data_IF_780862252024
#
_entry.id   IF_780862252024
#
_cell.length_a   1.000
_cell.length_b   1.000
_cell.length_c   1.000
_cell.angle_alpha   90.00
_cell.angle_beta   90.00
_cell.angle_gamma   90.00
#
_symmetry.space_group_name_H-M   'P 1'
#
loop_
_entity.id
_entity.type
_entity.pdbx_description
1 polymer ?
#
# COMPACT_ATOMS: atom_id res chain seq x y z
N UNK A 1 -40.22 -10.48 -15.47
CA UNK A 1 -39.06 -8.84 -14.78
C UNK A 1 -38.51 -8.33 -15.55
N UNK A 2 -38.36 -9.02 -16.48
CA UNK A 2 -36.99 -7.85 -17.37
C UNK A 2 -38.15 -6.67 -18.47
N UNK A 3 -39.87 -7.18 -18.82
CA UNK A 3 -40.07 -6.02 -19.24
C UNK A 3 -40.50 -5.36 -18.22
N UNK A 4 -40.83 -5.46 -17.02
CA UNK A 4 -41.13 -4.24 -16.21
C UNK A 4 -39.91 -3.08 -15.82
N UNK A 5 -38.43 -4.11 -15.67
CA UNK A 5 -37.31 -3.12 -15.72
C UNK A 5 -37.39 -1.93 -17.32
N UNK A 6 -37.70 -2.59 -18.62
CA UNK A 6 -37.52 -1.75 -19.53
C UNK A 6 -38.90 -0.58 -19.52
N UNK A 7 -40.04 -1.18 -18.78
CA UNK A 7 -40.96 -0.54 -18.70
C UNK A 7 -40.73 1.25 -17.75
N UNK A 8 -40.20 0.48 -16.60
CA UNK A 8 -39.63 1.35 -15.83
C UNK A 8 -38.95 2.36 -15.74
N UNK A 9 -38.08 2.39 -17.22
CA UNK A 9 -36.39 3.45 -17.48
C UNK A 9 -37.52 4.07 -18.66
N UNK A 10 -38.48 3.91 -19.03
CA UNK A 10 -38.71 4.26 -19.90
C UNK A 10 -39.36 6.26 -20.00
N UNK A 11 -38.69 6.98 -20.47
CA UNK A 11 -38.01 8.67 -20.47
C UNK A 11 -39.42 9.25 -19.92
N UNK A 12 -40.96 8.80 -19.92
CA UNK A 12 -42.55 9.22 -19.30
C UNK A 12 -42.46 8.96 -18.07
N UNK A 13 -41.53 7.68 -17.42
CA UNK A 13 -41.60 7.54 -15.62
C UNK A 13 -41.17 8.94 -14.97
N UNK A 14 -41.29 9.40 -14.09
CA UNK A 14 -40.43 10.05 -12.58
C UNK A 14 -38.86 9.29 -13.16
N UNK A 15 -37.77 10.12 -12.73
CA UNK A 15 -36.35 10.21 -12.88
C UNK A 15 -36.41 8.91 -11.53
N UNK A 16 -37.02 9.18 -10.57
CA UNK A 16 -36.59 7.93 -9.22
C UNK A 16 -37.36 6.38 -9.91
N UNK A 17 -37.80 6.71 -10.86
CA UNK A 17 -38.13 4.92 -11.31
C UNK A 17 -37.19 4.66 -12.37
N UNK A 18 -36.95 5.47 -12.88
CA UNK A 18 -35.79 5.20 -14.27
C UNK A 18 -34.37 4.90 -13.41
N UNK A 19 -33.67 5.57 -11.92
CA UNK A 19 -32.96 5.14 -11.39
C UNK A 19 -33.05 4.11 -10.53
N UNK A 20 -34.12 3.72 -10.23
CA UNK A 20 -34.55 2.32 -9.84
C UNK A 20 -34.15 1.32 -10.95
N UNK A 21 -34.82 2.03 -12.08
CA UNK A 21 -34.45 0.46 -13.29
C UNK A 21 -32.98 0.58 -13.58
N UNK A 22 -32.23 1.12 -13.13
CA UNK A 22 -30.62 1.30 -13.81
C UNK A 22 -30.18 0.33 -12.59
N UNK A 23 -30.93 0.44 -11.10
CA UNK A 23 -30.06 -0.77 -10.18
C UNK A 23 -30.60 -2.07 -10.54
N UNK A 24 -32.07 -2.01 -10.75
CA UNK A 24 -32.69 -3.13 -11.27
C UNK A 24 -31.77 -4.44 -12.61
N UNK A 25 -31.44 -3.42 -13.47
CA UNK A 25 -30.43 -3.56 -15.11
C UNK A 25 -29.15 -4.71 -14.32
N UNK A 26 -28.53 -3.90 -13.29
CA UNK A 26 -27.53 -4.65 -13.11
C UNK A 26 -27.72 -5.94 -12.26
N UNK A 27 -28.91 -5.49 -11.24
CA UNK A 27 -29.32 -7.13 -10.73
C UNK A 27 -29.62 -8.17 -12.14
N UNK A 28 -30.31 -8.17 -12.64
CA UNK A 28 -30.81 -8.30 -13.92
C UNK A 28 -29.07 -9.48 -15.01
N UNK A 29 -28.98 -8.85 -15.40
CA UNK A 29 -27.56 -8.84 -15.68
C UNK A 29 -27.38 -10.18 -15.02
N UNK A 30 -27.38 -10.53 -14.06
CA UNK A 30 -26.52 -11.83 -13.43
C UNK A 30 -27.22 -12.67 -13.61
N UNK A 31 -28.45 -12.73 -14.19
CA UNK A 31 -29.80 -13.38 -13.49
C UNK A 31 -29.92 -14.02 -15.03
N UNK A 32 -30.10 -13.26 -15.83
CA UNK A 32 -30.87 -13.68 -17.33
C UNK A 32 -29.80 -14.27 -18.42
N UNK A 33 -30.71 -14.79 -19.26
CA UNK A 33 -29.91 -15.47 -20.23
C UNK A 33 -29.30 -14.29 -20.72
N UNK A 34 -28.03 -14.26 -21.64
CA UNK A 34 -26.71 -13.77 -22.37
C UNK A 34 -27.84 -12.96 -23.53
N UNK A 35 -28.77 -13.87 -24.19
CA UNK A 35 -29.55 -13.34 -25.42
C UNK A 35 -30.80 -11.93 -24.71
N UNK A 36 -31.19 -12.23 -23.37
CA UNK A 36 -31.79 -11.02 -22.83
C UNK A 36 -31.34 -10.16 -22.53
N UNK A 37 -30.00 -10.07 -22.44
CA UNK A 37 -28.66 -8.81 -22.02
C UNK A 37 -28.87 -8.09 -23.46
N UNK A 38 -28.53 -8.83 -24.23
CA UNK A 38 -28.21 -7.83 -25.67
C UNK A 38 -29.67 -7.71 -26.24
N UNK A 39 -30.94 -8.17 -25.84
CA UNK A 39 -31.91 -7.99 -26.90
C UNK A 39 -32.45 -6.78 -26.07
N UNK A 40 -32.91 -6.97 -24.57
CA UNK A 40 -33.28 -6.28 -24.09
C UNK A 40 -32.56 -5.40 -23.03
N UNK A 41 -31.80 -5.13 -22.18
CA UNK A 41 -31.05 -4.82 -21.34
C UNK A 41 -29.87 -4.07 -22.08
N UNK A 42 -29.05 -4.16 -22.56
CA UNK A 42 -28.42 -3.26 -23.29
C UNK A 42 -29.05 -2.18 -24.32
N UNK A 43 -29.88 -2.44 -25.01
CA UNK A 43 -30.43 -1.46 -25.51
C UNK A 43 -31.43 -0.66 -24.27
N UNK A 44 -32.21 -0.94 -23.44
CA UNK A 44 -32.68 -0.26 -22.39
C UNK A 44 -31.60 0.78 -21.10
N UNK A 45 -29.84 -0.27 -21.23
CA UNK A 45 -29.16 1.05 -20.86
C UNK A 45 -28.32 1.84 -21.93
N UNK A 46 -28.17 1.43 -23.42
CA UNK A 46 -28.23 2.50 -24.00
C UNK A 46 -29.04 3.97 -23.92
N UNK A 47 -30.39 3.64 -23.98
CA UNK A 47 -31.49 4.82 -24.10
C UNK A 47 -31.15 5.29 -22.96
N UNK A 48 -31.36 4.90 -21.48
CA UNK A 48 -30.58 5.16 -20.22
C UNK A 48 -29.69 6.46 -20.25
N UNK A 49 -28.45 6.10 -21.13
CA UNK A 49 -27.43 6.96 -21.28
C UNK A 49 -27.64 8.46 -21.95
N UNK A 50 -28.81 8.24 -21.94
CA UNK A 50 -29.19 9.43 -22.91
C UNK A 50 -30.25 10.53 -22.36
N UNK A 51 -30.52 9.90 -21.03
CA UNK A 51 -31.55 10.57 -20.20
C UNK A 51 -31.23 12.30 -20.26
N UNK A 52 -32.55 12.48 -20.21
CA UNK A 52 -32.62 14.08 -19.71
C UNK A 52 -32.06 14.13 -18.24
N UNK A 53 -31.95 13.41 -17.41
CA UNK A 53 -31.58 13.55 -15.98
C UNK A 53 -30.15 13.22 -16.08
N UNK A 54 -29.27 14.13 -15.25
CA UNK A 54 -27.89 13.49 -15.24
C UNK A 54 -27.99 12.85 -13.68
N UNK A 55 -28.65 12.63 -12.88
CA UNK A 55 -29.06 11.43 -11.88
C UNK A 55 -29.36 10.08 -12.39
N UNK A 56 -29.53 9.96 -13.56
CA UNK A 56 -30.52 8.48 -14.07
C UNK A 56 -28.97 8.44 -15.17
N UNK A 57 -28.27 9.39 -15.97
CA UNK A 57 -27.02 9.02 -16.45
C UNK A 57 -25.92 8.50 -15.77
N UNK A 58 -25.68 9.72 -14.80
CA UNK A 58 -24.84 8.88 -13.80
C UNK A 58 -24.84 7.55 -13.26
N UNK A 59 -26.18 7.25 -12.18
CA UNK A 59 -26.72 5.68 -12.17
C UNK A 59 -26.40 4.63 -13.20
N UNK A 60 -27.13 5.18 -14.30
CA UNK A 60 -26.67 3.99 -15.70
C UNK A 60 -24.74 3.69 -16.09
N UNK A 61 -24.16 4.76 -16.18
CA UNK A 61 -22.95 5.13 -16.01
C UNK A 61 -21.98 3.88 -15.33
N UNK A 62 -22.42 3.99 -14.22
CA UNK A 62 -21.88 3.22 -12.59
C UNK A 62 -22.42 1.97 -13.13
N UNK A 63 -22.92 1.60 -13.78
CA UNK A 63 -23.47 -0.10 -14.00
C UNK A 63 -23.21 -1.39 -15.25
N UNK A 64 -22.95 0.07 -16.58
CA UNK A 64 -21.50 -0.61 -17.78
C UNK A 64 -21.31 -1.50 -17.55
N UNK A 65 -20.53 -1.47 -16.41
CA UNK A 65 -19.29 -3.13 -16.58
C UNK A 65 -20.21 -4.33 -16.25
N UNK A 66 -21.36 -4.37 -15.71
CA UNK A 66 -22.55 -5.19 -15.42
C UNK A 66 -22.68 -5.72 -16.48
N UNK A 67 -23.23 -5.08 -17.56
CA UNK A 67 -23.59 -5.09 -19.00
C UNK A 67 -22.49 -6.27 -19.83
N UNK A 68 -21.14 -5.38 -19.71
CA UNK A 68 -20.16 -6.01 -20.36
C UNK A 68 -19.82 -7.06 -19.84
N UNK A 69 -19.37 -7.77 -18.06
CA UNK A 69 -19.07 -8.87 -17.51
C UNK A 69 -20.36 -9.39 -18.41
N UNK A 70 -21.76 -9.72 -18.31
CA UNK A 70 -22.78 -10.67 -18.75
C UNK A 70 -22.65 -10.92 -20.09
N UNK A 71 -22.33 -9.77 -21.46
CA UNK A 71 -22.60 -10.35 -22.49
C UNK A 71 -21.57 -11.16 -23.18
N UNK A 72 -20.73 -11.63 -22.40
CA UNK A 72 -19.27 -12.67 -22.13
C UNK A 72 -18.83 -12.63 -24.00
N UNK A 73 -18.94 -11.56 -24.37
CA UNK A 73 -18.70 -11.53 -25.95
C UNK A 73 -18.34 -9.95 -26.02
N UNK A 74 -16.41 -10.30 -26.79
CA UNK A 74 -16.03 -8.79 -27.30
C UNK A 74 -16.64 -8.02 -27.74
N UNK A 75 -17.16 -9.00 -29.04
CA UNK A 75 -17.63 -7.81 -30.07
C UNK A 75 -19.03 -7.24 -30.14
N UNK A 76 -19.65 -8.05 -28.90
CA UNK A 76 -21.21 -7.30 -28.69
C UNK A 76 -20.93 -6.24 -27.60
N UNK A 77 -19.99 -6.43 -26.69
CA UNK A 77 -19.50 -5.35 -25.77
C UNK A 77 -19.04 -4.10 -26.50
N UNK A 78 -18.16 -4.23 -27.99
CA UNK A 78 -17.93 -3.33 -28.37
C UNK A 78 -19.28 -2.62 -29.19
N UNK A 79 -19.80 -3.29 -29.85
CA UNK A 79 -20.86 -2.76 -30.63
C UNK A 79 -21.86 -2.25 -29.39
N UNK A 80 -22.27 -2.62 -28.51
CA UNK A 80 -23.25 -2.06 -27.25
C UNK A 80 -23.16 -1.34 -26.66
N UNK A 81 -22.12 -1.06 -25.85
CA UNK A 81 -21.30 -0.83 -25.20
C UNK A 81 -20.12 0.65 -25.07
N UNK A 82 -19.72 0.37 -26.35
CA UNK A 82 -18.49 1.46 -26.75
C UNK A 82 -18.79 3.07 -27.16
N UNK A 83 -20.33 2.67 -27.49
CA UNK A 83 -21.05 4.17 -28.07
C UNK A 83 -21.37 4.75 -26.59
N UNK A 84 -21.91 4.19 -25.82
CA UNK A 84 -22.25 4.69 -24.83
C UNK A 84 -20.97 5.10 -23.62
N UNK A 85 -20.01 4.61 -24.12
CA UNK A 85 -18.69 5.18 -23.23
C UNK A 85 -18.08 6.40 -23.67
N UNK A 86 -18.53 6.54 -24.85
CA UNK A 86 -18.29 8.10 -25.86
C UNK A 86 -19.08 9.07 -25.33
N UNK A 87 -20.47 8.51 -25.06
CA UNK A 87 -20.96 9.22 -25.20
C UNK A 87 -21.33 10.16 -23.75
N UNK A 88 -21.58 9.31 -22.76
CA UNK A 88 -21.13 9.60 -21.17
C UNK A 88 -19.73 10.13 -20.83
N UNK A 89 -18.63 10.18 -21.91
CA UNK A 89 -17.59 10.50 -21.75
C UNK A 89 -17.75 12.45 -22.17
N UNK A 90 -18.87 12.49 -22.59
CA UNK A 90 -18.67 13.88 -23.19
C UNK A 90 -19.54 14.66 -22.48
N UNK A 91 -20.56 13.73 -21.26
CA UNK A 91 -21.34 14.68 -20.61
C UNK A 91 -20.80 16.07 -20.25
N UNK A 92 -22.10 16.77 -19.81
CA UNK A 92 -21.82 17.91 -19.54
C UNK A 92 -21.62 18.19 -17.80
N UNK A 93 -22.53 17.09 -17.34
CA UNK A 93 -22.80 17.09 -15.83
C UNK A 93 -20.95 16.13 -14.89
N UNK A 94 -20.29 16.64 -14.66
CA UNK A 94 -18.81 16.24 -13.48
C UNK A 94 -19.84 14.96 -13.25
N UNK A 95 -20.64 14.94 -12.35
CA UNK A 95 -21.07 13.30 -11.85
C UNK A 95 -20.89 12.64 -13.08
N UNK A 96 -21.41 12.61 -14.20
CA UNK A 96 -21.64 11.94 -15.47
C UNK A 96 -20.07 11.43 -15.72
N UNK A 97 -19.55 12.08 -15.70
CA UNK A 97 -18.10 12.31 -16.28
C UNK A 97 -17.09 11.29 -15.47
N UNK A 98 -17.09 11.21 -13.91
CA UNK A 98 -16.77 11.08 -13.17
C UNK A 98 -17.15 9.18 -12.95
N UNK A 99 -18.33 9.09 -13.17
CA UNK A 99 -18.91 7.31 -13.03
C UNK A 99 -18.62 6.48 -14.15
N UNK A 100 -18.71 7.38 -15.78
CA UNK A 100 -18.25 6.48 -16.52
C UNK A 100 -16.71 6.33 -16.63
N UNK A 101 -15.62 7.26 -16.35
CA UNK A 101 -14.50 7.28 -16.38
C UNK A 101 -13.56 6.00 -15.25
N UNK A 102 -14.86 6.00 -14.07
CA UNK A 102 -14.30 4.86 -13.05
C UNK A 102 -14.78 3.28 -13.88
N UNK A 103 -15.95 3.76 -14.63
CA UNK A 103 -16.93 2.62 -15.31
C UNK A 103 -15.51 1.97 -16.14
N UNK A 104 -15.04 2.68 -17.17
CA UNK A 104 -14.01 2.49 -18.50
C UNK A 104 -13.14 1.55 -17.87
N UNK A 105 -12.23 1.71 -16.22
CA UNK A 105 -11.14 0.89 -16.22
C UNK A 105 -11.80 0.13 -16.01
N UNK A 106 -12.92 -0.54 -15.46
CA UNK A 106 -13.45 -1.95 -15.15
C UNK A 106 -14.09 -2.95 -16.38
N UNK A 107 -14.81 -1.59 -17.56
CA UNK A 107 -14.66 -2.39 -19.00
C UNK A 107 -13.86 -2.53 -20.01
N UNK A 108 -12.23 -2.44 -19.13
CA UNK A 108 -11.04 -2.68 -20.39
C UNK A 108 -10.91 -3.85 -20.97
N UNK A 109 -11.18 -4.88 -19.70
CA UNK A 109 -10.89 -6.64 -20.33
C UNK A 109 -11.82 -7.24 -21.50
N UNK A 110 -12.95 -6.46 -21.34
CA UNK A 110 -14.18 -6.61 -22.14
C UNK A 110 -13.91 -6.57 -23.71
N UNK A 111 -13.20 -5.49 -23.71
CA UNK A 111 -13.29 -4.63 -25.19
C UNK A 111 -11.80 -5.30 -25.89
N UNK A 112 -12.04 -5.67 -27.38
CA UNK A 112 -11.29 -6.10 -28.44
C UNK A 112 -9.44 -5.04 -28.03
N UNK A 113 -8.92 -6.36 -28.36
CA UNK A 113 -7.48 -5.48 -28.47
C UNK A 113 -7.54 -4.24 -29.76
N UNK A 114 -8.20 -4.29 -30.97
CA UNK A 114 -8.32 -3.21 -31.75
C UNK A 114 -8.78 -2.24 -31.48
N UNK A 115 -10.40 -2.43 -30.44
CA UNK A 115 -10.58 -1.42 -30.17
C UNK A 115 -10.53 -0.59 -28.67
N UNK A 116 -9.45 -1.71 -28.05
CA UNK A 116 -9.01 -0.42 -26.86
C UNK A 116 -7.59 0.26 -27.73
N UNK A 117 -7.41 -0.32 -28.57
CA UNK A 117 -6.37 0.70 -29.76
C UNK A 117 -6.69 1.97 -30.11
N UNK A 118 -7.78 1.41 -30.76
CA UNK A 118 -8.19 2.66 -32.08
C UNK A 118 -9.02 3.96 -31.77
N UNK A 119 -9.50 3.35 -30.61
CA UNK A 119 -11.10 3.87 -29.33
C UNK A 119 -11.12 4.58 -28.18
N UNK A 120 -10.71 3.18 -27.72
CA UNK A 120 -10.86 3.66 -25.81
C UNK A 120 -9.33 4.56 -25.28
N UNK A 121 -8.40 4.20 -26.03
CA UNK A 121 -6.79 5.13 -25.67
C UNK A 121 -7.21 6.58 -25.78
N UNK A 122 -7.66 6.91 -27.41
CA UNK A 122 -8.30 8.41 -27.85
C UNK A 122 -9.14 9.07 -27.04
N UNK A 123 -10.08 7.84 -26.32
CA UNK A 123 -11.00 8.41 -25.78
C UNK A 123 -10.79 9.01 -24.10
N UNK A 124 -9.75 8.03 -23.47
CA UNK A 124 -9.30 8.13 -21.76
C UNK A 124 -8.42 9.43 -22.50
N UNK A 125 -7.23 9.41 -23.18
CA UNK A 125 -7.06 10.57 -23.51
C UNK A 125 -7.27 11.88 -23.48
N UNK A 126 -8.78 11.92 -24.37
CA UNK A 126 -9.38 13.31 -24.28
C UNK A 126 -10.00 13.51 -23.56
N UNK A 127 -10.61 12.95 -22.12
CA UNK A 127 -11.36 12.91 -21.29
C UNK A 127 -9.80 13.27 -19.86
N UNK A 128 -8.65 12.90 -20.69
CA UNK A 128 -7.53 13.77 -18.72
C UNK A 128 -7.37 14.76 -19.62
N UNK A 129 -7.39 14.88 -20.40
CA UNK A 129 -6.82 16.64 -20.93
C UNK A 129 -8.37 17.20 -20.48
N UNK A 130 -9.27 16.72 -20.62
CA UNK A 130 -10.60 17.46 -20.37
C UNK A 130 -10.54 18.01 -19.16
N UNK A 131 -10.27 16.88 -17.94
CA UNK A 131 -10.34 16.62 -16.43
C UNK A 131 -9.30 17.94 -16.08
N UNK A 132 -7.94 17.61 -16.52
CA UNK A 132 -6.43 18.55 -16.51
C UNK A 132 -6.64 19.98 -16.91
N UNK A 133 -7.84 20.33 -17.80
CA UNK A 133 -8.28 21.56 -18.55
C UNK A 133 -9.23 22.21 -17.38
N UNK A 134 -10.29 21.71 -17.00
CA UNK A 134 -11.68 21.72 -16.24
C UNK A 134 -10.77 22.04 -14.84
N UNK A 135 -10.44 21.23 -14.49
CA UNK A 135 -9.90 20.86 -12.67
C UNK A 135 -10.84 20.51 -11.97
N UNK A 136 -12.04 20.19 -12.14
CA UNK A 136 -12.76 19.86 -11.67
C UNK A 136 -12.95 18.37 -11.27
N UNK A 137 -13.54 17.73 -10.21
CA UNK A 137 -13.76 16.51 -9.63
C UNK A 137 -13.45 15.46 -10.67
N UNK A 138 -13.20 15.67 -12.14
CA UNK A 138 -12.92 14.60 -12.33
C UNK A 138 -11.60 14.40 -13.00
N UNK A 139 -10.75 15.54 -12.24
CA UNK A 139 -9.30 15.52 -12.29
C UNK A 139 -8.99 14.06 -10.95
N UNK A 140 -9.77 14.13 -10.01
CA UNK A 140 -9.39 13.34 -8.89
C UNK A 140 -9.59 11.91 -9.53
N UNK A 141 -10.52 11.60 -10.17
CA UNK A 141 -10.94 10.04 -11.06
C UNK A 141 -9.71 9.44 -11.75
N UNK A 142 -9.48 10.58 -12.82
CA UNK A 142 -8.09 10.36 -13.50
C UNK A 142 -6.91 10.32 -12.65
N UNK A 143 -6.76 10.93 -11.61
CA UNK A 143 -5.75 10.25 -10.88
C UNK A 143 -5.53 8.83 -10.44
N UNK A 144 -6.44 8.80 -9.67
CA UNK A 144 -7.30 7.45 -9.60
C UNK A 144 -7.11 5.78 -10.40
N UNK A 145 -7.52 6.61 -11.68
CA UNK A 145 -7.68 5.55 -13.31
C UNK A 145 -6.38 5.58 -13.41
N UNK A 146 -5.46 6.51 -13.64
CA UNK A 146 -4.30 6.38 -14.68
C UNK A 146 -3.28 4.95 -14.38
N UNK A 147 -3.48 4.44 -13.24
CA UNK A 147 -2.41 3.80 -13.02
C UNK A 147 -3.18 2.70 -13.74
N UNK A 148 -4.57 1.95 -12.99
CA UNK A 148 -5.21 1.36 -13.12
C UNK A 148 -5.72 0.60 -15.10
N UNK A 149 -5.12 2.15 -15.62
CA UNK A 149 -5.39 2.29 -17.48
C UNK A 149 -4.32 1.84 -18.00
N UNK A 150 -3.12 2.48 -17.21
CA UNK A 150 -2.06 2.02 -17.99
C UNK A 150 -1.52 0.75 -17.53
N UNK A 151 -1.60 0.18 -16.95
CA UNK A 151 -1.80 -1.98 -16.25
C UNK A 151 -2.53 -2.47 -17.42
N UNK A 152 -3.99 -1.95 -17.90
CA UNK A 152 -4.43 -2.79 -18.33
C UNK A 152 -4.15 -2.29 -20.39
N UNK A 153 -3.77 -0.98 -20.19
CA UNK A 153 -3.37 -1.36 -21.66
C UNK A 153 -1.70 -1.19 -22.46
N UNK A 154 -0.79 -1.23 -21.11
CA UNK A 154 0.46 -1.14 -21.69
C UNK A 154 0.86 -1.95 -22.47
N UNK A 155 0.65 -2.99 -22.64
CA UNK A 155 1.21 -4.30 -23.81
C UNK A 155 0.52 -3.96 -25.53
N UNK A 156 -0.24 -2.31 -25.01
CA UNK A 156 -0.50 -2.27 -26.67
C UNK A 156 -0.51 -1.15 -27.17
N UNK A 157 0.19 -0.23 -26.06
CA UNK A 157 0.42 1.00 -26.36
C UNK A 157 2.09 1.23 -27.40
N UNK A 158 2.14 1.97 -28.18
CA UNK A 158 3.11 2.81 -28.32
C UNK A 158 4.26 3.88 -27.52
N UNK A 159 5.33 3.90 -27.97
CA UNK A 159 6.24 4.59 -26.88
C UNK A 159 6.22 6.13 -26.97
N UNK A 160 5.20 6.80 -28.05
CA UNK A 160 5.29 7.80 -27.63
C UNK A 160 3.67 7.81 -26.74
N UNK A 161 2.69 7.14 -26.68
CA UNK A 161 1.53 7.14 -26.16
C UNK A 161 2.38 6.36 -24.22
N UNK A 162 2.88 5.14 -24.32
CA UNK A 162 3.45 5.53 -23.28
C UNK A 162 4.18 6.59 -22.50
N UNK A 163 4.89 7.00 -22.91
CA UNK A 163 5.41 8.45 -22.78
C UNK A 163 4.08 9.67 -22.01
N UNK A 164 3.22 9.82 -22.86
CA UNK A 164 1.92 10.63 -22.56
C UNK A 164 1.64 10.13 -21.43
N UNK A 165 1.54 8.78 -20.99
CA UNK A 165 1.02 8.47 -19.81
C UNK A 165 2.13 9.12 -18.57
N UNK A 166 3.32 8.77 -18.58
CA UNK A 166 4.49 9.10 -17.70
C UNK A 166 4.41 11.03 -17.89
N UNK A 167 3.98 11.43 -18.95
CA UNK A 167 4.00 12.85 -18.72
C UNK A 167 2.76 13.57 -17.89
N UNK A 168 1.76 12.55 -18.44
CA UNK A 168 0.33 13.18 -17.57
C UNK A 168 0.41 12.93 -16.31
N UNK A 169 0.93 12.06 -15.63
CA UNK A 169 1.02 11.44 -14.38
C UNK A 169 2.36 12.34 -13.51
N UNK A 170 2.91 13.15 -14.31
CA UNK A 170 3.86 14.33 -13.58
C UNK A 170 3.34 15.33 -13.90
N UNK A 171 2.65 15.77 -14.77
CA UNK A 171 1.57 17.08 -14.73
C UNK A 171 -0.01 17.19 -13.90
N UNK A 172 -0.08 15.48 -13.27
CA UNK A 172 -1.60 15.80 -12.35
C UNK A 172 -0.73 15.69 -10.83
N UNK A 173 0.62 14.88 -10.64
CA UNK A 173 1.25 15.52 -9.44
C UNK A 173 1.68 17.01 -9.40
N UNK A 174 2.16 17.81 -10.33
CA UNK A 174 2.62 19.21 -10.54
C UNK A 174 0.63 19.46 -9.97
N UNK A 175 0.29 19.96 -10.74
CA UNK A 175 -1.08 20.39 -10.73
C UNK A 175 -1.47 20.30 -8.94
N UNK A 176 -1.86 19.15 -8.50
CA UNK A 176 -1.85 18.54 -6.95
C UNK A 176 -1.24 19.01 -5.84
N UNK A 177 0.09 19.26 -6.40
CA UNK A 177 0.83 19.82 -5.32
C UNK A 177 1.01 21.65 -5.82
N UNK A 178 0.63 22.13 -6.44
CA UNK A 178 0.98 23.93 -7.22
C UNK A 178 0.25 24.37 -6.37
N UNK A 179 0.33 25.76 -5.88
CA UNK A 179 -0.60 26.71 -5.38
C UNK A 179 -1.58 28.07 -6.77
N UNK A 180 -2.51 26.86 -6.55
CA UNK A 180 -3.27 27.52 -8.01
C UNK A 180 -4.81 27.67 -6.94
N UNK A 181 -4.80 28.90 -7.24
CA UNK A 181 -6.11 29.57 -6.47
C UNK A 181 -7.49 29.36 -7.13
N UNK A 182 -7.21 28.71 -8.32
CA UNK A 182 -8.15 27.89 -9.54
C UNK A 182 -9.18 26.38 -9.00
N UNK A 183 -8.27 26.16 -7.65
CA UNK A 183 -8.32 24.61 -7.28
C UNK A 183 -8.90 24.51 -6.20
N UNK A 184 -9.59 23.70 -5.64
CA UNK A 184 -9.97 23.40 -3.96
C UNK A 184 -8.64 22.96 -3.32
N UNK A 185 -8.24 23.27 -2.36
CA UNK A 185 -7.45 22.28 -1.65
C UNK A 185 -7.54 20.86 -1.48
N UNK A 186 -9.14 20.63 -0.94
CA UNK A 186 -9.58 19.30 -1.03
C UNK A 186 -9.59 18.69 -2.13
N UNK A 187 -9.19 19.41 -3.25
CA UNK A 187 -9.71 18.39 -4.41
C UNK A 187 -7.73 17.85 -5.25
N UNK A 188 -7.12 19.29 -4.51
CA UNK A 188 -5.74 18.95 -4.89
C UNK A 188 -5.09 17.57 -3.72
N UNK A 189 -5.54 17.67 -2.53
CA UNK A 189 -5.17 16.72 -1.52
C UNK A 189 -5.86 15.58 -2.16
N UNK A 190 -6.99 15.22 -2.61
CA UNK A 190 -7.72 14.13 -3.06
C UNK A 190 -6.78 13.52 -4.22
N UNK A 191 -6.44 14.54 -4.92
CA UNK A 191 -5.52 14.29 -6.34
C UNK A 191 -4.30 13.59 -6.00
N UNK A 192 -3.63 14.22 -5.06
CA UNK A 192 -1.80 13.91 -4.31
C UNK A 192 -2.15 12.17 -3.56
N UNK A 193 -3.38 12.44 -2.94
CA UNK A 193 -3.46 10.87 -1.90
C UNK A 193 -3.73 9.91 -3.21
N UNK A 194 -4.71 10.01 -4.38
CA UNK A 194 -4.56 9.27 -5.80
C UNK A 194 -3.63 9.16 -6.86
N UNK A 195 -2.34 10.08 -6.95
CA UNK A 195 -1.09 9.52 -7.30
C UNK A 195 -0.22 8.89 -6.29
N UNK A 196 0.05 9.32 -5.22
CA UNK A 196 0.72 8.16 -4.52
C UNK A 196 0.79 6.81 -4.67
N UNK A 197 -1.08 6.98 -4.34
CA UNK A 197 -1.75 5.66 -4.67
C UNK A 197 -1.24 4.97 -6.18
N UNK A 198 -0.91 5.28 -7.01
CA UNK A 198 -0.48 4.91 -8.16
C UNK A 198 1.09 5.08 -8.48
N UNK A 199 1.55 5.98 -7.81
CA UNK A 199 3.39 5.35 -7.61
C UNK A 199 3.72 4.09 -7.83
N UNK A 200 2.95 3.33 -7.50
CA UNK A 200 4.33 2.35 -8.02
C UNK A 200 3.91 1.33 -9.12
N UNK A 201 2.75 1.79 -9.52
CA UNK A 201 1.96 1.11 -11.39
C UNK A 201 3.41 2.03 -12.36
N UNK A 202 3.60 3.19 -12.08
CA UNK A 202 4.35 3.77 -12.90
C UNK A 202 6.50 3.66 -12.34
N UNK A 203 6.08 3.11 -11.04
CA UNK A 203 7.85 2.63 -10.60
C UNK A 203 8.10 1.01 -11.57
N UNK A 204 6.90 0.48 -11.76
CA UNK A 204 7.11 -0.94 -12.45
C UNK A 204 7.32 -0.56 -13.62
N UNK A 205 6.35 -0.13 -14.18
CA UNK A 205 6.48 0.45 -15.81
C UNK A 205 7.72 1.21 -16.24
N UNK A 206 7.85 2.11 -15.75
CA UNK A 206 8.92 3.50 -16.08
C UNK A 206 10.29 3.11 -15.29
N UNK A 207 10.15 1.62 -14.29
CA UNK A 207 11.52 2.31 -13.23
C UNK A 207 12.77 1.80 -13.83
N UNK A 208 12.64 1.45 -15.05
CA UNK A 208 14.09 1.37 -15.95
C UNK A 208 14.80 2.69 -16.58
N UNK A 209 13.87 3.14 -17.01
CA UNK A 209 14.46 3.89 -18.13
C UNK A 209 14.68 5.43 -17.50
N UNK A 210 13.73 5.84 -16.51
CA UNK A 210 13.31 7.30 -16.38
C UNK A 210 12.94 7.55 -14.30
N UNK A 211 13.58 6.10 -14.04
CA UNK A 211 13.26 6.69 -12.24
C UNK A 211 13.90 7.90 -11.54
N UNK A 212 15.29 8.08 -11.82
CA UNK A 212 16.02 8.80 -11.61
C UNK A 212 15.67 10.51 -12.43
N UNK A 213 15.07 10.41 -12.74
CA UNK A 213 14.65 11.95 -13.87
C UNK A 213 13.77 12.57 -13.59
N UNK A 214 12.73 11.46 -13.42
CA UNK A 214 11.01 11.58 -13.22
C UNK A 214 10.69 11.37 -12.08
N UNK A 215 10.72 10.07 -11.47
CA UNK A 215 9.99 9.47 -10.09
C UNK A 215 10.60 9.95 -9.17
N UNK A 216 11.99 9.88 -8.47
CA UNK A 216 12.79 10.32 -7.68
C UNK A 216 12.38 11.39 -7.31
N UNK A 217 12.12 12.67 -8.03
CA UNK A 217 11.52 13.88 -7.45
C UNK A 217 10.34 13.58 -7.12
N UNK A 218 9.39 12.82 -7.97
CA UNK A 218 8.13 12.65 -7.41
C UNK A 218 7.54 11.76 -5.82
N UNK A 219 8.76 10.78 -5.40
CA UNK A 219 8.66 9.82 -4.32
C UNK A 219 9.72 10.92 -3.34
N UNK A 220 10.14 11.44 -3.57
CA UNK A 220 10.90 12.77 -2.71
C UNK A 220 9.81 13.34 -2.10
N UNK A 221 9.05 14.17 -2.74
CA UNK A 221 7.60 15.36 -2.70
C UNK A 221 6.60 14.34 -1.41
N UNK A 222 6.56 13.11 -2.74
CA UNK A 222 5.41 12.19 -1.56
C UNK A 222 5.98 11.83 -0.15
N UNK A 223 7.06 11.52 0.41
CA UNK A 223 8.00 11.19 1.59
C UNK A 223 7.94 12.87 2.22
N UNK A 224 7.55 13.47 1.97
CA UNK A 224 7.77 14.78 2.67
C UNK A 224 6.12 15.56 2.64
N UNK A 225 5.44 15.10 2.16
CA UNK A 225 3.97 15.37 1.70
C UNK A 225 3.55 16.39 3.36
N UNK A 226 3.15 17.05 3.02
CA UNK A 226 2.39 17.51 4.77
C UNK A 226 1.65 16.66 4.24
N UNK A 227 -0.16 16.21 3.81
CA UNK A 227 -0.71 14.89 4.30
C UNK A 227 -0.12 13.77 4.71
N UNK A 228 -0.53 13.33 5.79
CA UNK A 228 -0.04 11.96 6.54
C UNK A 228 -0.59 10.97 5.74
N UNK A 229 -1.72 11.26 5.41
CA UNK A 229 -2.43 9.93 4.28
C UNK A 229 -1.63 9.69 3.02
N UNK A 230 -1.03 10.81 2.25
CA UNK A 230 -0.01 10.61 1.17
C UNK A 230 1.36 9.91 1.60
N UNK A 231 1.74 10.46 2.66
CA UNK A 231 3.10 9.51 3.29
C UNK A 231 2.78 8.31 3.64
N UNK A 232 1.28 7.82 3.93
CA UNK A 232 0.92 6.63 4.80
C UNK A 232 0.60 5.30 3.34
N UNK A 233 0.49 6.01 2.41
CA UNK A 233 0.51 5.34 0.74
C UNK A 233 1.58 4.80 0.23
N UNK A 234 3.04 5.73 0.50
CA UNK A 234 4.13 5.99 -0.46
C UNK A 234 4.29 4.68 0.93
N UNK A 235 4.58 4.72 1.96
CA UNK A 235 5.12 3.99 3.24
C UNK A 235 4.81 2.57 3.09
N UNK A 236 3.96 2.04 2.71
CA UNK A 236 2.98 0.92 2.44
C UNK A 236 3.29 0.05 1.58
N UNK A 237 3.80 0.92 0.53
CA UNK A 237 4.64 0.09 -0.49
C UNK A 237 6.35 0.31 -0.91
N UNK A 238 6.69 1.26 0.16
CA UNK A 238 8.06 1.74 0.23
C UNK A 238 9.32 0.24 -0.46
N UNK A 239 8.97 -0.90 0.30
CA UNK A 239 9.55 -1.76 -0.08
C UNK A 239 9.81 -2.52 -1.41
N UNK A 240 8.33 -2.46 -1.80
CA UNK A 240 8.41 -2.54 -3.51
C UNK A 240 9.34 -1.96 -4.28
N UNK A 241 9.08 -0.29 -3.98
CA UNK A 241 10.32 0.46 -5.06
C UNK A 241 11.89 0.20 -4.59
N UNK A 242 12.09 -0.23 -3.11
CA UNK A 242 13.53 -0.48 -2.85
C UNK A 242 13.71 -2.22 -3.90
N UNK A 243 13.19 -3.10 -3.62
CA UNK A 243 13.33 -4.36 -4.09
C UNK A 243 13.51 -4.04 -5.95
N UNK A 244 12.75 -3.52 -6.27
CA UNK A 244 12.47 -2.97 -7.64
C UNK A 244 14.57 -2.21 -8.17
N UNK A 245 14.87 -1.77 -7.19
CA UNK A 245 16.17 -0.71 -7.43
C UNK A 245 17.24 -1.48 -6.09
N UNK A 246 17.54 -2.14 -5.60
CA UNK A 246 18.24 -2.44 -4.40
C UNK A 246 19.50 -1.55 -4.41
N UNK A 247 20.19 -1.17 -5.50
CA UNK A 247 21.14 -0.44 -5.55
C UNK A 247 21.15 1.08 -5.59
N UNK A 248 20.15 1.55 -5.27
CA UNK A 248 19.73 3.13 -5.58
C UNK A 248 20.01 3.66 -4.50
N UNK A 249 21.04 4.15 -3.93
CA UNK A 249 21.12 5.18 -3.04
C UNK A 249 20.46 6.32 -2.81
N UNK A 250 20.09 6.69 -3.64
CA UNK A 250 19.02 7.81 -3.67
C UNK A 250 17.90 7.46 -2.91
N UNK A 251 17.33 6.27 -2.78
CA UNK A 251 16.20 5.56 -1.60
C UNK A 251 16.79 5.62 -0.34
N UNK A 252 18.00 6.14 0.14
CA UNK A 252 18.33 6.07 1.80
C UNK A 252 17.55 7.19 2.12
N UNK A 253 17.54 8.23 1.32
CA UNK A 253 16.96 9.90 2.18
C UNK A 253 15.22 9.61 2.42
N UNK A 254 14.42 9.38 1.39
CA UNK A 254 13.25 9.20 1.58
C UNK A 254 12.97 8.18 2.39
N UNK A 255 13.58 6.69 2.99
CA UNK A 255 13.35 6.09 3.72
C UNK A 255 13.61 6.51 5.11
N UNK A 256 14.39 7.15 5.17
CA UNK A 256 14.47 7.96 6.90
C UNK A 256 13.76 9.53 6.67
N UNK A 257 13.18 10.17 5.76
CA UNK A 257 12.18 11.42 6.15
C UNK A 257 10.52 10.63 6.17
N UNK A 258 10.39 9.30 5.85
CA UNK A 258 9.34 8.67 5.95
C UNK A 258 9.33 8.49 7.59
N UNK A 259 10.12 8.25 8.30
CA UNK A 259 10.45 7.93 9.80
C UNK A 259 10.53 8.79 10.88
N UNK A 260 11.68 10.19 10.12
CA UNK A 260 11.84 10.76 11.12
C UNK A 260 10.88 12.20 10.92
N UNK A 261 9.86 12.09 9.86
CA UNK A 261 8.78 13.42 9.47
C UNK A 261 7.55 12.54 9.95
N UNK A 262 7.62 11.51 9.54
CA UNK A 262 6.10 10.63 9.52
C UNK A 262 5.61 10.57 11.15
N UNK A 263 4.30 11.02 11.02
CA UNK A 263 3.27 10.48 11.80
C UNK A 263 3.65 9.29 12.30
N UNK A 264 2.73 8.51 13.69
CA UNK A 264 3.17 7.19 13.82
C UNK A 264 2.26 6.54 12.99
N UNK A 265 1.29 6.69 12.08
CA UNK A 265 0.73 6.17 11.43
C UNK A 265 1.59 5.41 10.20
N UNK A 266 2.56 6.49 9.20
CA UNK A 266 3.30 6.74 8.24
C UNK A 266 4.09 5.22 8.96
N UNK A 267 4.67 5.76 9.93
CA UNK A 267 6.13 4.77 10.50
C UNK A 267 5.55 3.05 10.60
N UNK A 268 3.86 3.18 10.91
CA UNK A 268 3.23 1.77 11.46
C UNK A 268 3.16 1.09 9.72
N UNK A 269 3.15 1.63 8.54
CA UNK A 269 2.96 0.80 7.57
C UNK A 269 4.25 0.39 7.42
N UNK A 270 5.51 0.99 7.08
CA UNK A 270 6.73 -0.25 6.61
C UNK A 270 7.06 -1.50 8.37
N UNK A 271 6.89 -1.33 9.21
CA UNK A 271 7.25 -1.63 9.48
C UNK A 271 7.01 -3.62 9.35
N UNK A 272 6.07 -3.94 8.81
CA UNK A 272 5.83 -5.26 7.91
C UNK A 272 7.21 -5.89 7.26
N UNK A 273 7.73 -4.56 6.96
CA UNK A 273 8.66 -4.97 5.49
C UNK A 273 9.87 -4.46 5.58
N UNK A 274 10.46 -4.61 6.92
CA UNK A 274 11.78 -3.60 7.35
C UNK A 274 12.85 -5.26 7.01
N UNK A 275 12.65 -6.48 6.98
CA UNK A 275 13.04 -7.34 7.06
C UNK A 275 13.66 -7.07 5.40
N UNK A 276 12.89 -7.11 4.38
CA UNK A 276 13.23 -6.75 3.22
C UNK A 276 13.53 -5.05 2.66
N UNK A 277 13.65 -4.18 3.44
CA UNK A 277 13.68 -3.10 3.17
C UNK A 277 15.64 -2.57 3.43
N UNK A 278 15.17 -3.46 4.75
CA UNK A 278 16.93 -2.55 5.39
C UNK A 278 18.38 -3.65 4.75
N UNK A 279 18.65 -4.52 4.65
CA UNK A 279 19.79 -5.25 3.74
C UNK A 279 19.92 -4.22 2.17
N UNK A 280 19.25 -4.07 1.28
CA UNK A 280 19.18 -3.35 0.25
C UNK A 280 19.58 -1.70 1.01
N UNK A 281 19.22 -1.27 1.49
CA UNK A 281 19.85 0.16 2.34
C UNK A 281 21.08 -0.03 2.97
N UNK A 282 21.61 -0.89 3.53
CA UNK A 282 22.66 -1.06 4.14
C UNK A 282 24.03 -1.40 3.18
N UNK A 283 23.26 -2.05 2.36
CA UNK A 283 24.34 -2.52 1.40
C UNK A 283 24.77 -1.24 0.25
N UNK A 284 23.25 -0.73 0.45
CA UNK A 284 24.03 0.60 -0.45
C UNK A 284 24.50 1.43 0.46
N UNK A 285 24.50 2.16 1.53
CA UNK A 285 25.52 3.00 2.86
C UNK A 285 26.22 2.08 2.45
N UNK A 286 27.21 0.84 2.49
CA UNK A 286 28.03 0.37 2.85
C UNK A 286 29.31 0.54 1.21
N UNK A 287 28.01 0.65 0.49
CA UNK A 287 28.76 0.62 -1.05
C UNK A 287 29.78 1.76 -1.41
N UNK A 288 28.80 3.22 -1.08
CA UNK A 288 28.44 4.30 -1.47
C UNK A 288 28.90 5.64 -0.63
N UNK A 289 29.29 5.18 0.95
CA UNK A 289 30.24 5.52 2.22
C UNK A 289 30.94 6.19 1.66
N UNK A 290 31.46 7.81 1.48
CA UNK A 290 32.33 8.47 0.84
C UNK A 290 32.18 9.21 -0.35
N UNK A 291 30.98 8.80 -0.80
CA UNK A 291 30.70 9.47 -2.21
C UNK A 291 30.09 10.79 -2.31
N UNK A 292 29.68 11.86 -3.11
CA UNK A 292 29.20 12.71 -2.83
C UNK A 292 27.67 12.65 -2.78
N UNK A 293 27.33 11.53 -3.25
CA UNK A 293 26.26 11.21 -3.16
C UNK A 293 25.02 10.81 -2.09
N UNK A 294 26.23 9.72 -1.36
CA UNK A 294 25.32 9.53 0.02
C UNK A 294 25.91 10.40 1.26
N UNK A 295 25.08 11.49 1.66
CA UNK A 295 25.17 11.96 2.66
C UNK A 295 25.15 11.79 4.05
N UNK A 296 24.01 9.63 3.88
CA UNK A 296 23.86 9.40 5.20
C UNK A 296 24.85 7.98 5.48
N UNK A 297 25.12 8.51 6.81
CA UNK A 297 25.79 7.61 7.44
C UNK A 297 25.02 6.14 7.73
N UNK A 298 25.86 4.75 7.55
CA UNK A 298 25.37 3.82 8.56
C UNK A 298 24.95 4.05 9.64
N UNK A 299 25.86 4.63 10.88
CA UNK A 299 25.09 5.38 11.81
C UNK A 299 23.79 6.21 11.87
N UNK A 300 23.26 7.20 11.29
CA UNK A 300 22.28 7.70 11.19
C UNK A 300 21.14 6.83 10.79
N UNK A 301 21.27 6.04 10.46
CA UNK A 301 20.33 4.52 9.76
C UNK A 301 20.00 3.58 11.16
N UNK A 302 21.12 3.84 12.19
CA UNK A 302 21.10 2.70 12.99
C UNK A 302 20.14 3.86 14.30
N UNK A 303 20.55 5.15 14.15
CA UNK A 303 19.93 5.67 15.14
C UNK A 303 18.49 6.28 15.18
N UNK A 304 18.09 6.13 14.05
CA UNK A 304 16.45 6.44 13.03
C UNK A 304 15.83 5.11 13.35
N UNK A 305 16.23 3.79 13.05
CA UNK A 305 16.14 2.75 13.46
C UNK A 305 15.32 2.30 15.13
N UNK A 306 16.23 2.94 16.01
CA UNK A 306 16.14 2.97 17.81
C UNK A 306 14.90 4.06 17.60
N UNK A 307 14.75 5.37 16.87
CA UNK A 307 14.05 6.23 17.03
C UNK A 307 12.82 5.71 16.70
N UNK A 308 12.42 5.17 15.68
CA UNK A 308 11.32 4.07 15.11
C UNK A 308 10.64 3.35 16.61
N UNK A 309 11.63 2.33 17.46
CA UNK A 309 10.99 1.45 18.73
C UNK A 309 10.26 2.64 19.62
N UNK A 310 11.26 3.87 19.61
CA UNK A 310 10.92 4.91 20.88
C UNK A 310 9.51 5.31 20.17
N UNK A 311 9.14 6.23 18.85
CA UNK A 311 8.27 6.27 18.27
C UNK A 311 7.00 5.42 18.76
N UNK A 312 7.12 3.96 18.28
CA UNK A 312 6.30 3.31 18.40
C UNK A 312 5.47 3.20 19.68
N UNK A 313 6.31 2.79 20.52
CA UNK A 313 6.32 2.03 22.50
C UNK A 313 5.26 3.43 22.82
N UNK A 314 5.66 4.78 21.86
CA UNK A 314 4.38 6.19 22.47
C UNK A 314 2.94 5.46 22.21
N UNK A 315 2.76 5.00 21.37
CA UNK A 315 1.59 4.52 20.95
C UNK A 315 0.73 3.63 21.65
N UNK A 316 -0.70 3.01 20.74
CA UNK A 316 -1.51 2.14 21.08
C UNK A 316 -1.69 0.77 20.14
N UNK A 317 -0.27 0.93 19.33
CA UNK A 317 -0.70 0.36 17.83
C UNK A 317 0.44 -0.57 18.31
N UNK A 318 0.16 -1.98 19.15
CA UNK A 318 0.96 -2.68 19.96
C UNK A 318 1.23 -3.31 18.62
N UNK A 319 0.06 -4.36 17.51
CA UNK A 319 0.56 -5.05 16.45
C UNK A 319 1.61 -4.61 15.25
N UNK A 320 1.86 -2.98 15.43
CA UNK A 320 3.15 -2.36 14.27
C UNK A 320 4.33 -2.34 15.41
N UNK A 321 4.30 -2.23 16.80
CA UNK A 321 5.19 -2.58 17.35
C UNK A 321 6.04 -3.79 17.72
N UNK A 322 5.44 -4.99 17.62
CA UNK A 322 5.22 -6.34 17.46
C UNK A 322 5.97 -6.83 16.20
N UNK A 323 5.46 -6.11 15.21
CA UNK A 323 5.93 -6.33 13.84
C UNK A 323 7.22 -5.91 13.40
N UNK A 324 7.17 -4.34 13.95
CA UNK A 324 8.92 -3.60 14.05
C UNK A 324 9.63 -4.88 14.98
N UNK A 325 9.61 -4.84 16.01
CA UNK A 325 10.39 -5.86 16.66
C UNK A 325 10.87 -6.85 16.18
N UNK A 326 10.20 -7.87 15.49
CA UNK A 326 10.65 -8.87 14.79
C UNK A 326 11.09 -8.99 13.33
N UNK A 327 10.53 -7.92 12.54
CA UNK A 327 11.22 -7.48 11.43
C UNK A 327 12.84 -7.23 11.79
N UNK A 328 12.95 -6.11 12.35
CA UNK A 328 14.65 -5.38 13.01
C UNK A 328 15.71 -6.49 13.40
N UNK A 329 15.13 -7.99 13.05
CA UNK A 329 16.27 -9.27 13.68
C UNK A 329 17.28 -9.51 12.44
N UNK A 330 16.67 -8.90 11.23
CA UNK A 330 17.56 -9.19 10.36
C UNK A 330 19.03 -8.31 10.49
N UNK A 331 18.80 -7.30 11.25
CA UNK A 331 19.84 -5.91 11.60
C UNK A 331 21.05 -6.89 12.03
N UNK A 332 20.94 -7.99 12.69
CA UNK A 332 22.12 -9.06 13.14
C UNK A 332 23.37 -9.29 12.06
N UNK A 333 22.60 -9.52 10.94
CA UNK A 333 23.37 -9.78 10.01
C UNK A 333 24.05 -8.78 9.21
N UNK A 334 23.27 -7.35 8.92
CA UNK A 334 23.75 -5.69 8.77
C UNK A 334 25.00 -5.21 8.81
N UNK A 335 24.90 -5.09 10.57
CA UNK A 335 26.17 -4.52 11.20
C UNK A 335 27.32 -5.24 12.27
N UNK A 336 28.36 -4.20 12.04
CA UNK A 336 29.52 -5.25 13.39
C UNK A 336 28.65 -5.32 14.70
N UNK A 337 29.01 -6.45 15.36
CA UNK A 337 28.57 -7.48 16.54
C UNK A 337 28.66 -6.20 17.46
N UNK A 338 29.65 -5.24 17.59
CA UNK A 338 30.23 -4.45 18.67
C UNK A 338 28.91 -3.46 18.56
N UNK A 339 28.25 -2.90 17.31
CA UNK A 339 27.16 -1.79 17.07
C UNK A 339 25.96 -2.11 17.78
N UNK A 340 25.47 -3.96 17.35
CA UNK A 340 24.56 -4.68 17.65
C UNK A 340 24.78 -4.47 19.54
N UNK A 341 25.60 -5.13 20.02
CA UNK A 341 26.02 -4.66 21.26
C UNK A 341 25.61 -3.48 22.38
N UNK A 342 26.35 -2.65 21.76
CA UNK A 342 26.25 -1.20 22.24
C UNK A 342 24.91 -0.34 22.14
N UNK A 343 24.09 -0.63 21.33
CA UNK A 343 23.09 -0.14 20.93
C UNK A 343 21.23 -0.63 21.08
N UNK A 344 21.64 -1.74 20.39
CA UNK A 344 20.66 -2.39 19.86
C UNK A 344 20.16 -3.50 21.51
N UNK A 345 21.44 -4.12 22.02
CA UNK A 345 20.55 -4.82 22.73
C UNK A 345 20.39 -4.37 23.99
N UNK A 346 20.93 -2.90 24.80
CA UNK A 346 20.18 -2.42 25.70
C UNK A 346 18.91 -2.17 25.78
N UNK A 347 18.48 -1.59 24.28
CA UNK A 347 16.82 -1.40 23.50
C UNK A 347 16.17 -2.34 24.20
N UNK A 348 16.32 -3.26 23.18
CA UNK A 348 15.71 -5.18 23.41
C UNK A 348 15.47 -5.59 24.85
N UNK A 349 16.41 -5.35 25.51
CA UNK A 349 16.28 -5.41 27.06
C UNK A 349 15.34 -4.46 27.62
N UNK A 350 15.18 -3.17 27.43
CA UNK A 350 14.37 -2.43 27.93
C UNK A 350 12.85 -3.09 27.19
N UNK A 351 12.82 -3.06 25.96
CA UNK A 351 11.48 -3.78 25.82
C UNK A 351 10.96 -4.84 26.53
N UNK A 352 11.63 -5.91 26.51
CA UNK A 352 11.42 -7.17 27.16
C UNK A 352 10.37 -6.82 28.64
N UNK A 353 11.65 -6.11 29.25
CA UNK A 353 10.99 -5.58 30.34
C UNK A 353 9.99 -4.49 30.55
N UNK A 354 9.58 -3.40 30.07
CA UNK A 354 8.87 -2.46 30.19
C UNK A 354 7.60 -2.13 29.04
N UNK A 355 7.53 -3.07 27.83
CA UNK A 355 6.32 -2.97 27.10
C UNK A 355 5.33 -3.51 27.76
N UNK A 356 4.18 -2.81 27.56
CA UNK A 356 2.88 -3.14 28.04
C UNK A 356 2.25 -4.59 27.33
N UNK A 357 2.22 -4.97 26.27
CA UNK A 357 1.95 -5.82 25.35
C UNK A 357 2.79 -6.53 25.42
N UNK A 358 2.24 -8.00 26.26
CA UNK A 358 3.01 -9.07 26.03
C UNK A 358 3.30 -9.88 24.64
N UNK A 359 2.76 -9.63 23.08
CA UNK A 359 3.34 -9.84 22.36
C UNK A 359 4.79 -9.06 21.87
N UNK A 360 4.82 -7.94 22.39
CA UNK A 360 6.21 -7.18 21.78
C UNK A 360 7.18 -7.54 22.76
N UNK A 361 7.04 -7.60 24.23
CA UNK A 361 7.91 -8.45 25.05
C UNK A 361 8.26 -9.70 24.34
N UNK A 362 7.58 -10.91 23.61
CA UNK A 362 8.02 -12.32 23.28
C UNK A 362 8.92 -11.66 21.87
N UNK A 363 8.09 -10.61 21.02
CA UNK A 363 9.14 -10.44 19.49
C UNK A 363 10.35 -9.64 20.28
N UNK A 364 10.45 -8.94 21.21
CA UNK A 364 11.79 -8.33 21.71
C UNK A 364 12.54 -9.21 21.83
N UNK A 365 12.00 -10.55 22.92
CA UNK A 365 12.88 -11.35 23.61
C UNK A 365 13.31 -12.95 22.28
N UNK A 366 12.46 -12.87 21.35
CA UNK A 366 13.02 -13.57 20.35
C UNK A 366 14.11 -12.50 19.01
N UNK A 367 13.85 -11.57 19.00
CA UNK A 367 14.81 -10.48 18.23
C UNK A 367 16.03 -10.66 18.91
N UNK A 368 16.28 -10.02 20.53
CA UNK A 368 17.60 -10.51 21.63
C UNK A 368 17.90 -12.15 21.55
N UNK A 369 17.39 -12.59 21.51
CA UNK A 369 17.98 -14.28 21.11
C UNK A 369 18.61 -14.47 19.70
N UNK A 370 17.93 -14.07 18.93
CA UNK A 370 18.28 -14.14 17.36
C UNK A 370 19.96 -13.37 17.36
N UNK A 371 19.74 -12.16 17.99
CA UNK A 371 20.85 -11.31 17.72
C UNK A 371 21.90 -11.67 18.72
N UNK A 372 22.07 -12.34 20.01
CA UNK A 372 22.64 -13.16 21.23
C UNK A 372 24.13 -14.07 19.96
N UNK A 373 22.92 -14.79 18.91
CA UNK A 373 24.09 -16.12 18.23
C UNK A 373 25.26 -15.04 17.25
N UNK A 374 24.92 -13.73 16.97
CA UNK A 374 25.92 -13.34 16.53
C UNK A 374 27.08 -13.00 17.20
N UNK A 375 27.10 -12.77 18.39
CA UNK A 375 28.64 -12.54 19.41
C UNK A 375 29.34 -13.32 19.51
N UNK A 376 30.67 -13.26 19.24
CA UNK A 376 31.52 -14.30 19.27
C UNK A 376 32.09 -14.61 20.51
N UNK A 377 32.05 -13.55 21.78
CA UNK A 377 33.00 -13.65 23.11
C UNK A 377 31.47 -14.43 23.70
N UNK A 378 32.05 -15.51 24.43
CA UNK A 378 31.30 -16.30 25.21
C UNK A 378 30.92 -15.28 26.70
N UNK A 379 31.27 -14.75 26.88
CA UNK A 379 30.80 -13.65 28.16
C UNK A 379 29.53 -12.54 27.20
N UNK A 380 29.91 -12.16 26.31
CA UNK A 380 28.33 -11.58 25.85
C UNK A 380 27.49 -12.10 25.48
N UNK A 381 27.52 -13.09 25.07
CA UNK A 381 26.18 -14.35 24.91
C UNK A 381 25.53 -14.70 26.78
N UNK A 382 26.44 -14.52 27.21
CA UNK A 382 26.57 -14.82 29.00
C UNK A 382 25.30 -14.13 29.23
N UNK A 383 25.81 -12.79 29.01
CA UNK A 383 24.52 -11.40 29.43
C UNK A 383 23.62 -11.51 29.21
N UNK A 384 23.18 -12.30 27.78
CA UNK A 384 21.39 -12.13 27.59
C UNK A 384 21.06 -13.64 27.90
N UNK A 385 21.90 -14.37 28.27
CA UNK A 385 20.77 -15.86 29.16
C UNK A 385 20.82 -15.22 30.43
N UNK A 386 22.01 -14.85 30.83
CA UNK A 386 21.75 -14.54 32.40
C UNK A 386 20.23 -13.52 32.34
N UNK A 387 20.11 -12.65 31.46
CA UNK A 387 19.64 -11.74 31.58
C UNK A 387 18.08 -12.46 31.53
N UNK A 388 17.73 -13.54 31.19
CA UNK A 388 16.56 -14.40 30.72
C UNK A 388 16.22 -15.30 32.01
N UNK A 389 17.59 -15.89 32.92
CA UNK A 389 17.52 -16.60 33.67
C UNK A 389 17.89 -15.93 34.75
N UNK A 390 18.25 -15.11 35.17
CA UNK A 390 18.51 -14.33 36.30
C UNK A 390 17.25 -13.18 36.39
N UNK A 391 17.20 -12.03 35.70
CA UNK A 391 16.62 -11.17 35.40
C UNK A 391 14.99 -10.83 35.16
N UNK A 392 14.92 -12.22 34.68
CA UNK A 392 13.61 -12.51 34.21
C UNK A 392 13.24 -14.05 34.52
N UNK A 393 13.66 -14.86 34.89
CA UNK A 393 13.18 -15.92 35.23
C UNK A 393 13.44 -16.41 37.11
N UNK A 394 14.54 -15.10 37.90
CA UNK A 394 14.38 -15.15 39.32
C UNK A 394 13.63 -14.20 39.97
N UNK A 395 12.91 -13.14 38.71
CA UNK A 395 12.33 -11.33 39.51
C UNK A 395 11.40 -11.73 40.41
N UNK A 396 11.13 -10.93 41.28
CA UNK A 396 9.49 -11.10 42.26
C UNK A 396 8.68 -11.14 41.71
N UNK A 397 8.23 -10.21 40.70
CA UNK A 397 7.38 -10.14 39.87
C UNK A 397 6.65 -11.35 39.21
N UNK A 398 5.78 -11.84 39.47
CA UNK A 398 5.30 -13.21 38.81
C UNK A 398 4.98 -13.03 37.31
N UNK A 399 4.74 -12.15 36.38
CA UNK A 399 4.27 -11.49 35.27
C UNK A 399 5.71 -12.01 34.67
N UNK A 400 6.93 -11.13 35.34
CA UNK A 400 8.81 -11.46 34.71
C UNK A 400 8.85 -12.58 34.54
N UNK A 401 8.54 -13.59 35.49
CA UNK A 401 8.84 -15.15 35.49
C UNK A 401 8.02 -15.91 34.53
N UNK A 402 6.56 -15.34 34.81
CA UNK A 402 5.77 -15.75 33.32
C UNK A 402 6.71 -15.94 32.21
N UNK A 403 6.86 -14.60 31.69
CA UNK A 403 7.55 -14.35 30.40
C UNK A 403 8.77 -15.28 30.08
N UNK A 404 9.23 -15.79 30.97
CA UNK A 404 10.18 -16.75 30.87
C UNK A 404 9.52 -17.75 30.24
N UNK A 405 8.98 -18.42 30.56
CA UNK A 405 7.96 -19.71 29.81
C UNK A 405 7.61 -19.59 28.52
N UNK A 406 6.65 -18.02 28.36
CA UNK A 406 6.39 -17.66 26.86
C UNK A 406 8.07 -17.96 26.07
N UNK A 407 8.88 -17.33 26.60
CA UNK A 407 10.57 -17.27 25.87
C UNK A 407 10.98 -18.89 25.78
N UNK A 408 10.83 -20.07 26.04
CA UNK A 408 11.09 -21.36 26.38
C UNK A 408 10.67 -21.72 25.05
N UNK A 409 9.25 -21.79 23.90
CA UNK A 409 9.34 -22.25 22.23
C UNK A 409 10.04 -21.24 22.26
N UNK A 410 10.35 -20.14 21.74
CA UNK A 410 11.40 -19.63 21.28
C UNK A 410 12.65 -20.27 21.18
N UNK A 411 13.01 -20.68 22.62
CA UNK A 411 14.96 -21.16 22.92
C UNK A 411 14.88 -21.65 22.24
N UNK A 412 13.91 -23.18 22.10
CA UNK A 412 13.76 -24.47 21.69
C UNK A 412 13.51 -24.46 20.22
N UNK A 413 13.17 -23.64 19.42
CA UNK A 413 13.07 -23.58 18.11
C UNK A 413 14.32 -22.55 17.41
N UNK A 414 15.11 -22.15 18.15
CA UNK A 414 16.26 -21.55 17.63
C UNK A 414 17.27 -22.03 18.10
N UNK A 415 17.33 -22.62 18.64
CA UNK A 415 18.63 -22.63 19.45
C UNK A 415 18.39 -24.58 19.78
N UNK A 416 19.65 -25.32 19.92
CA UNK A 416 19.83 -27.49 20.25
C UNK A 416 19.26 -27.27 21.89
N UNK A 417 18.66 -28.41 21.33
CA UNK A 417 17.95 -28.91 22.89
C UNK A 417 19.08 -29.31 23.75
N UNK A 418 20.49 -29.10 23.78
CA UNK A 418 21.76 -29.41 24.35
C UNK A 418 21.83 -27.77 25.40
N UNK A 419 22.22 -27.06 24.47
CA UNK A 419 21.83 -25.47 24.61
C UNK A 419 20.60 -24.94 25.76
N UNK A 420 19.63 -25.37 25.51
CA UNK A 420 18.32 -25.61 26.24
C UNK A 420 18.75 -25.54 27.88
N UNK A 421 19.20 -27.24 27.54
CA UNK A 421 19.61 -28.03 28.54
C UNK A 421 20.37 -27.44 29.91
N UNK A 422 21.50 -26.79 29.30
CA UNK A 422 22.90 -26.31 29.71
C UNK A 422 22.42 -24.84 30.55
N UNK A 423 21.65 -24.08 29.96
CA UNK A 423 21.76 -22.92 30.14
C UNK A 423 19.69 -22.23 30.52
N UNK A 424 18.97 -22.84 30.39
CA UNK A 424 17.48 -22.51 30.82
C UNK A 424 17.03 -23.70 31.35
N UNK A 425 17.27 -24.94 31.35
CA UNK A 425 16.28 -25.99 31.88
C UNK A 425 16.25 -26.17 33.42
N UNK A 426 17.05 -25.64 33.64
CA UNK A 426 17.11 -25.17 35.88
C UNK A 426 16.59 -24.53 35.89
N UNK A 427 16.58 -22.89 35.50
CA UNK A 427 16.02 -21.56 35.61
C UNK A 427 14.30 -21.99 35.25
N UNK A 428 14.23 -22.88 34.60
CA UNK A 428 12.49 -23.49 33.95
C UNK A 428 12.22 -23.85 34.96
N UNK A 429 12.96 -25.36 35.34
CA UNK A 429 12.62 -26.15 36.32
C UNK A 429 11.90 -25.52 37.66
N UNK A 430 12.73 -24.45 38.35
CA UNK A 430 12.22 -23.83 39.08
C UNK A 430 11.12 -23.62 39.16
N UNK A 431 11.05 -22.95 38.46
CA UNK A 431 9.16 -22.71 38.20
C UNK A 431 7.92 -23.35 38.40
N UNK A 432 8.12 -25.01 38.15
CA UNK A 432 7.47 -25.67 38.76
C UNK A 432 7.03 -25.88 40.40
N UNK A 433 8.18 -25.08 40.87
CA UNK A 433 7.86 -25.20 42.37
C UNK A 433 7.61 -23.26 42.77
N UNK A 434 6.81 -22.70 41.93
CA UNK A 434 6.75 -21.30 42.10
C UNK A 434 5.64 -21.24 42.85
N UNK A 435 5.81 -20.10 43.49
CA UNK A 435 4.22 -19.74 44.81
C UNK A 435 3.16 -19.22 43.98
N UNK A 436 3.47 -18.91 42.64
CA UNK A 436 2.35 -18.56 42.38
C UNK A 436 1.47 -19.95 41.39
N UNK A 437 0.13 -20.33 41.18
CA UNK A 437 -0.06 -21.23 40.50
C UNK A 437 -0.13 -21.13 39.08
N UNK A 438 -0.37 -20.41 38.63
CA UNK A 438 -0.58 -19.47 37.14
C UNK A 438 1.26 -19.80 36.41
N UNK A 439 2.05 -20.05 37.30
CA UNK A 439 2.87 -20.52 36.86
C UNK A 439 3.89 -21.70 36.92
N UNK A 440 3.52 -22.33 37.90
CA UNK A 440 3.24 -23.84 37.89
C UNK A 440 2.89 -24.58 37.06
#
# INVERSE_FOLDING_TARGET
>A
IVPLVVSQAEPTKRVQRRVIATRLLEKLCSIVPVECVKKDLAPCAQMLCQDPSAAVRTSVAQRLSMIADSLKNSTDCVSLLLPCLIELCKDDDPGVREAILNTIAVCLPYFTKESRKSVVIPLIRKCTEQALFLKDTSLTVVAKQIGPWLDSVKEILSQQELKWFLDTYCRLVDISMGDSDKISALLCTACRRMCAYNFPCFAMVYGKESFNEKLMPILDRFCTDGDDEVRSTISSGFHEIIQMRPDEPALVGPFIELIRGGAPEVVQQMTGNLHKTLPPLYECIKKYTGTVNVKISRIQLDRILIGCNRLLRGTGSWRSHESYLNNIACIRHLIPFHDLYVSFLPMLKQEVLTVRALPCRIAASQTLLLMMREFPMEKNRNTVIEFFTTTIGSHESCNRRRLLLDVVPIVLQHFSREFFKQHFLESVLKLAHDKISNIR
#
